data_IF_148543250246
#
_entry.id   IF_148543250246
#
_cell.length_a   1.000
_cell.length_b   1.000
_cell.length_c   1.000
_cell.angle_alpha   90.00
_cell.angle_beta   90.00
_cell.angle_gamma   90.00
#
_symmetry.space_group_name_H-M   'P 1'
#
loop_
_entity.id
_entity.type
_entity.pdbx_description
1 polymer ?
#
# COMPACT_ATOMS: atom_id res chain seq x y z
N UNK A 1 -13.44 -18.53 22.50
CA UNK A 1 -14.35 -18.09 21.68
C UNK A 1 -13.63 -16.62 22.22
N UNK A 2 -13.11 -15.78 21.71
CA UNK A 2 -12.87 -14.04 22.38
C UNK A 2 -14.27 -13.52 22.28
N UNK A 3 -14.30 -12.83 23.15
CA UNK A 3 -15.42 -11.84 23.11
C UNK A 3 -15.15 -10.15 23.42
N UNK A 4 -15.63 -9.50 22.69
CA UNK A 4 -15.77 -7.98 22.66
C UNK A 4 -16.76 -7.28 22.58
N UNK A 5 -16.01 -5.97 22.03
CA UNK A 5 -17.29 -5.34 21.86
C UNK A 5 -17.56 -4.77 20.56
N UNK A 6 -16.23 -4.21 20.04
CA UNK A 6 -15.88 -3.70 18.29
C UNK A 6 -14.90 -4.90 18.27
N UNK A 7 -15.01 -6.00 16.98
CA UNK A 7 -13.97 -6.60 16.07
C UNK A 7 -13.43 -5.96 14.70
N UNK A 8 -11.73 -5.49 15.13
CA UNK A 8 -11.46 -4.72 13.74
C UNK A 8 -10.83 -5.89 13.38
N UNK A 9 -10.73 -5.81 11.90
CA UNK A 9 -10.31 -6.69 10.56
C UNK A 9 -9.33 -5.59 10.00
N UNK A 10 -7.78 -5.99 10.60
CA UNK A 10 -6.96 -5.10 9.84
C UNK A 10 -6.14 -4.55 11.28
N UNK A 11 -4.90 -5.03 11.46
CA UNK A 11 -3.92 -3.75 12.39
C UNK A 11 -3.23 -2.86 11.68
N UNK A 12 -3.73 -2.00 10.41
CA UNK A 12 -2.84 -1.34 10.29
C UNK A 12 -3.63 0.42 10.79
N UNK A 13 -2.88 1.36 10.16
CA UNK A 13 -3.01 2.66 10.99
C UNK A 13 -4.02 3.00 11.36
N UNK A 14 -5.61 2.95 10.63
CA UNK A 14 -6.81 3.18 10.24
C UNK A 14 -7.04 2.26 11.57
N UNK A 15 -6.67 0.95 11.44
CA UNK A 15 -7.18 0.16 12.59
C UNK A 15 -6.76 0.22 13.94
N UNK A 16 -5.53 0.78 14.26
CA UNK A 16 -4.86 1.37 15.36
C UNK A 16 -5.84 2.41 15.65
N UNK A 17 -6.14 3.42 15.13
CA UNK A 17 -6.96 4.58 15.35
C UNK A 17 -8.25 4.18 15.83
N UNK A 18 -8.67 3.12 15.27
CA UNK A 18 -10.32 2.64 15.65
C UNK A 18 -10.41 2.68 17.08
N UNK A 19 -8.94 1.91 17.57
CA UNK A 19 -8.93 1.42 18.88
C UNK A 19 -8.96 2.61 19.70
N UNK A 20 -8.27 3.19 19.22
CA UNK A 20 -8.04 5.13 20.49
C UNK A 20 -9.36 6.03 20.30
N UNK A 21 -10.35 5.71 19.40
CA UNK A 21 -11.74 6.22 19.20
C UNK A 21 -12.65 5.63 20.15
N UNK A 22 -12.90 4.65 19.61
CA UNK A 22 -13.38 3.78 20.47
C UNK A 22 -13.23 3.21 22.15
N UNK A 23 -12.06 3.53 22.51
CA UNK A 23 -11.27 3.29 23.66
C UNK A 23 -11.93 4.90 24.72
N UNK A 24 -12.00 5.87 23.88
CA UNK A 24 -12.46 6.98 24.67
C UNK A 24 -13.97 6.34 25.11
N UNK A 25 -14.89 6.25 24.18
CA UNK A 25 -15.92 5.08 24.23
C UNK A 25 -16.43 4.53 25.45
N UNK A 26 -14.97 4.60 26.26
CA UNK A 26 -14.79 2.88 26.99
C UNK A 26 -15.35 1.37 26.01
N UNK A 27 -15.12 1.14 24.88
CA UNK A 27 -15.57 0.47 24.29
C UNK A 27 -13.77 -0.61 23.86
N UNK A 28 -13.78 -1.80 24.17
CA UNK A 28 -12.98 -2.99 23.87
C UNK A 28 -13.07 -3.08 22.79
N UNK A 29 -11.59 -3.38 22.37
CA UNK A 29 -10.95 -3.67 20.50
C UNK A 29 -10.85 -4.96 20.61
N UNK A 30 -10.83 -5.92 19.90
CA UNK A 30 -9.65 -6.82 19.44
C UNK A 30 -9.37 -6.75 17.88
N UNK A 31 -8.20 -6.82 17.37
CA UNK A 31 -7.90 -6.81 16.29
C UNK A 31 -7.30 -8.30 15.48
N UNK A 32 -8.09 -8.38 14.53
CA UNK A 32 -7.26 -9.36 13.55
C UNK A 32 -6.70 -8.87 12.35
N UNK A 33 -5.26 -9.48 12.18
CA UNK A 33 -4.70 -9.25 11.20
C UNK A 33 -3.73 -10.70 10.64
N UNK A 34 -3.83 -10.93 8.96
CA UNK A 34 -3.19 -11.28 8.61
C UNK A 34 -1.62 -11.42 8.37
N UNK A 35 -0.81 -10.33 8.92
CA UNK A 35 0.68 -10.15 9.45
C UNK A 35 0.86 -10.32 10.48
N UNK A 36 2.26 -11.30 10.56
CA UNK A 36 2.72 -11.29 12.01
C UNK A 36 2.61 -10.07 13.03
N UNK A 37 2.78 -9.26 12.61
CA UNK A 37 3.30 -7.46 13.05
C UNK A 37 1.85 -7.00 12.89
N UNK A 38 1.82 -5.68 13.65
CA UNK A 38 1.20 -4.50 13.48
C UNK A 38 1.50 -3.59 12.10
N UNK A 39 0.30 -2.34 11.94
CA UNK A 39 0.88 -0.95 10.94
C UNK A 39 0.63 -1.68 9.19
N UNK A 40 0.54 -2.61 9.29
CA UNK A 40 -0.48 -2.94 7.78
C UNK A 40 1.17 -2.58 7.02
N UNK A 41 0.10 -1.97 5.74
CA UNK A 41 1.56 -1.28 4.64
C UNK A 41 2.38 -0.33 4.79
N UNK A 42 2.61 0.66 6.09
CA UNK A 42 3.32 1.24 7.02
C UNK A 42 4.44 0.78 7.42
N UNK A 43 3.90 -0.92 7.98
CA UNK A 43 4.98 -1.50 8.23
C UNK A 43 5.72 -2.80 7.63
N UNK A 44 4.84 -2.85 6.42
CA UNK A 44 5.19 -4.02 5.90
C UNK A 44 6.01 -3.84 4.30
N UNK A 45 5.55 -2.96 3.93
CA UNK A 45 5.66 -2.02 2.38
C UNK A 45 7.03 -1.24 2.56
N UNK A 46 6.84 0.17 3.07
CA UNK A 46 7.69 1.62 3.03
C UNK A 46 7.90 1.75 4.15
N UNK A 47 8.32 0.73 6.17
CA UNK A 47 8.94 1.26 7.18
C UNK A 47 9.34 2.55 7.13
N UNK A 48 9.93 2.58 5.56
CA UNK A 48 11.44 3.85 6.14
C UNK A 48 10.85 4.64 5.31
N UNK A 49 9.87 5.25 4.88
CA UNK A 49 8.94 5.97 3.52
C UNK A 49 8.98 7.31 4.70
N UNK A 50 9.58 8.59 3.93
CA UNK A 50 8.61 9.71 4.72
C UNK A 50 7.53 10.41 4.52
N UNK A 51 6.74 10.33 5.41
CA UNK A 51 4.98 10.70 5.22
C UNK A 51 4.66 11.88 5.74
N UNK A 52 4.35 12.92 4.68
CA UNK A 52 4.28 14.19 5.16
C UNK A 52 2.88 15.14 5.19
N UNK A 53 1.85 14.11 5.23
CA UNK A 53 0.32 14.24 5.11
C UNK A 53 -0.20 13.89 6.48
N UNK A 54 0.75 13.78 7.58
CA UNK A 54 0.06 13.41 8.87
C UNK A 54 0.05 14.81 9.96
N UNK A 55 -1.14 15.21 9.97
CA UNK A 55 -1.40 16.66 11.08
C UNK A 55 -0.61 16.43 12.18
N UNK A 56 -0.04 17.78 12.46
CA UNK A 56 1.28 17.89 13.86
C UNK A 56 2.70 16.95 13.38
N UNK A 57 2.94 16.69 12.38
CA UNK A 57 4.35 16.22 11.88
C UNK A 57 4.35 16.93 10.40
N UNK A 58 5.82 17.80 10.46
CA UNK A 58 5.93 18.12 9.55
C UNK A 58 6.48 16.83 8.46
N UNK A 59 7.48 15.86 9.06
CA UNK A 59 7.88 14.62 8.23
C UNK A 59 7.45 13.79 9.15
N UNK A 60 7.06 12.20 9.36
CA UNK A 60 7.74 11.18 9.93
C UNK A 60 8.02 9.87 9.26
N UNK A 61 8.22 9.07 9.58
CA UNK A 61 8.35 7.35 8.66
C UNK A 61 6.94 6.57 8.92
N UNK A 62 6.87 6.10 7.91
CA UNK A 62 5.94 5.14 8.21
C UNK A 62 5.87 4.20 9.38
N UNK A 63 6.91 3.60 9.74
CA UNK A 63 7.35 3.03 10.80
C UNK A 63 6.77 3.77 11.85
N UNK A 64 7.36 4.69 12.31
CA UNK A 64 7.32 5.41 13.25
C UNK A 64 6.00 6.13 13.54
N UNK A 65 5.24 6.24 12.78
CA UNK A 65 3.81 6.84 12.48
C UNK A 65 3.10 5.08 13.34
N UNK A 66 3.30 4.46 12.61
CA UNK A 66 2.79 2.92 13.44
C UNK A 66 3.16 2.71 14.97
N UNK A 67 4.57 3.08 15.09
CA UNK A 67 4.67 2.79 17.00
C UNK A 67 4.12 4.09 17.41
N UNK A 68 3.69 5.10 17.29
CA UNK A 68 3.22 6.29 17.78
C UNK A 68 1.59 6.04 17.91
N UNK A 69 1.10 5.47 16.82
CA UNK A 69 -0.18 5.03 16.92
C UNK A 69 -0.38 3.91 18.06
N UNK A 70 0.69 2.56 18.29
CA UNK A 70 0.17 1.50 19.30
C UNK A 70 0.54 2.40 20.24
N UNK A 71 1.39 2.90 20.91
CA UNK A 71 1.47 4.06 21.96
C UNK A 71 0.40 4.53 22.65
N UNK A 72 -0.46 5.10 21.24
CA UNK A 72 -1.68 6.17 21.84
C UNK A 72 -2.60 4.89 21.74
N UNK A 73 -2.40 4.06 21.39
CA UNK A 73 -4.06 2.38 22.03
C UNK A 73 -3.27 1.65 23.50
N UNK A 74 -2.26 1.71 23.41
CA UNK A 74 -2.00 0.98 24.59
C UNK A 74 -2.73 0.89 26.08
N UNK A 75 -3.40 2.49 26.53
CA UNK A 75 -4.20 2.59 27.49
C UNK A 75 -5.13 2.38 27.58
N UNK A 76 -5.78 1.92 25.86
CA UNK A 76 -6.88 0.96 26.04
C UNK A 76 -6.86 -0.92 26.30
N UNK A 77 -5.87 -1.46 25.99
CA UNK A 77 -5.40 -2.38 26.23
C UNK A 77 -5.79 -3.47 25.07
N UNK A 78 -5.98 -3.18 23.87
CA UNK A 78 -6.70 -4.18 22.49
C UNK A 78 -6.17 -5.46 22.92
N UNK A 79 -7.28 -6.43 22.31
CA UNK A 79 -6.21 -7.66 21.92
C UNK A 79 -5.81 -7.93 20.61
N UNK A 80 -5.16 -8.49 20.32
CA UNK A 80 -4.33 -8.64 18.96
C UNK A 80 -4.53 -10.53 18.50
N UNK A 81 -4.66 -10.98 17.39
CA UNK A 81 -4.78 -12.08 16.39
C UNK A 81 -3.97 -11.42 15.71
N UNK A 82 -2.75 -12.14 15.81
CA UNK A 82 -1.79 -11.39 14.42
C UNK A 82 -1.44 -13.13 13.91
N UNK A 83 -1.15 -12.36 12.20
CA UNK A 83 -0.57 -13.78 11.89
C UNK A 83 -1.75 -15.09 11.27
N UNK A 84 -2.91 -14.24 11.66
CA UNK A 84 -4.46 -15.17 11.38
C UNK A 84 -5.21 -14.40 10.21
N UNK A 85 -5.71 -14.56 9.21
CA UNK A 85 -6.55 -14.57 8.35
C UNK A 85 -8.25 -14.47 8.57
N UNK A 86 -9.03 -13.36 8.89
CA UNK A 86 -10.31 -13.61 8.60
C UNK A 86 -11.09 -14.09 7.78
N UNK A 87 -11.35 -15.36 7.85
CA UNK A 87 -11.76 -16.02 6.85
C UNK A 87 -13.65 -16.44 6.81
N UNK A 88 -14.31 -16.29 8.10
CA UNK A 88 -15.56 -16.57 7.71
C UNK A 88 -16.78 -15.25 8.84
N UNK A 89 -17.77 -14.79 8.25
CA UNK A 89 -18.11 -13.97 9.16
C UNK A 89 -19.86 -15.02 9.36
N UNK A 90 -20.45 -15.09 10.66
CA UNK A 90 -21.54 -15.57 10.60
C UNK A 90 -22.42 -14.82 11.67
N UNK A 91 -23.33 -14.20 11.62
CA UNK A 91 -24.26 -13.07 12.08
C UNK A 91 -25.26 -14.10 12.97
N UNK A 92 -24.87 -13.82 14.41
CA UNK A 92 -25.85 -15.03 15.16
C UNK A 92 -27.40 -14.61 15.28
N UNK A 93 -28.49 -14.93 16.25
CA UNK A 93 -29.50 -14.59 16.69
C UNK A 93 -29.21 -13.65 17.43
N UNK A 94 -28.60 -13.46 18.37
CA UNK A 94 -28.64 -12.49 19.17
C UNK A 94 -28.14 -10.78 18.84
N UNK A 95 -27.87 -11.29 17.54
CA UNK A 95 -27.32 -9.92 16.44
C UNK A 95 -26.05 -10.02 16.68
N UNK A 96 -24.95 -10.25 17.08
CA UNK A 96 -23.77 -10.22 17.19
C UNK A 96 -23.23 -11.10 16.32
N UNK A 97 -21.48 -11.17 15.97
CA UNK A 97 -21.35 -11.85 14.35
C UNK A 97 -19.78 -12.50 14.84
N UNK A 98 -19.86 -13.58 14.37
CA UNK A 98 -18.57 -14.60 14.88
C UNK A 98 -17.93 -14.61 13.08
N UNK A 99 -16.63 -13.92 14.27
CA UNK A 99 -15.94 -14.45 12.96
C UNK A 99 -15.00 -15.01 13.22
N UNK A 100 -14.88 -16.39 12.25
CA UNK A 100 -13.50 -17.48 12.39
C UNK A 100 -12.28 -17.40 11.12
N UNK A 101 -10.92 -17.42 12.02
CA UNK A 101 -10.01 -16.93 11.44
C UNK A 101 -9.73 -18.28 10.57
N UNK A 102 -8.78 -18.37 9.54
CA UNK A 102 -7.67 -19.37 9.17
C UNK A 102 -7.18 -20.83 9.30
N UNK A 103 -6.90 -20.32 11.09
CA UNK A 103 -6.47 -20.70 11.83
C UNK A 103 -7.56 -21.67 12.80
N UNK A 104 -8.62 -20.96 12.59
CA UNK A 104 -9.82 -21.59 13.45
C UNK A 104 -9.85 -20.92 14.94
N UNK A 105 -9.52 -19.87 15.18
CA UNK A 105 -9.51 -18.92 16.32
C UNK A 105 -11.71 -17.96 15.79
N UNK A 106 -11.65 -18.06 16.89
CA UNK A 106 -13.29 -17.64 16.89
C UNK A 106 -13.26 -16.20 17.63
N UNK A 107 -13.95 -15.20 17.15
CA UNK A 107 -13.85 -14.22 17.38
C UNK A 107 -15.81 -13.53 17.72
N UNK A 108 -16.19 -13.19 18.75
CA UNK A 108 -17.34 -12.95 18.30
C UNK A 108 -17.91 -11.00 19.45
N UNK A 109 -18.41 -10.16 18.30
CA UNK A 109 -18.45 -9.11 18.68
C UNK A 109 -19.72 -8.44 18.28
N UNK A 110 -20.59 -7.05 18.61
CA UNK A 110 -22.03 -7.11 18.18
C UNK A 110 -21.46 -6.19 17.00
N UNK A 111 -20.76 -5.57 17.22
CA UNK A 111 -20.12 -4.74 15.79
C UNK A 111 -18.22 -5.73 15.25
N UNK A 112 -18.48 -5.38 13.84
CA UNK A 112 -17.43 -5.25 12.83
C UNK A 112 -17.06 -4.29 12.04
N UNK A 113 -15.56 -3.71 12.69
CA UNK A 113 -15.15 -2.60 11.07
C UNK A 113 -13.52 -3.34 10.61
N UNK A 114 -14.06 -3.08 9.16
CA UNK A 114 -13.10 -3.89 8.59
C UNK A 114 -12.35 -2.73 7.96
N UNK A 115 -10.95 -2.59 8.54
CA UNK A 115 -9.91 -1.98 8.43
C UNK A 115 -9.00 -2.66 7.54
N UNK A 116 -9.10 -3.41 6.74
CA UNK A 116 -8.26 -4.64 5.93
C UNK A 116 -7.15 -3.73 4.61
N UNK A 117 -7.50 -2.27 4.56
CA UNK A 117 -6.71 -1.65 3.99
C UNK A 117 -7.06 -2.01 2.31
N UNK A 118 -5.98 -2.21 1.46
CA UNK A 118 -6.03 -3.36 -0.31
C UNK A 118 -6.09 -4.39 0.31
N UNK A 119 -6.26 -5.15 1.46
CA UNK A 119 -5.98 -6.57 1.26
C UNK A 119 -4.69 -7.20 0.87
N UNK A 120 -4.24 -8.03 0.28
CA UNK A 120 -3.10 -8.59 0.09
C UNK A 120 -2.42 -7.87 -0.94
N UNK A 121 -1.20 -7.29 -0.28
CA UNK A 121 -0.37 -6.48 -1.25
C UNK A 121 0.57 -6.98 -2.01
N UNK A 122 -0.45 -7.47 -3.33
CA UNK A 122 0.14 -8.26 -4.76
C UNK A 122 0.59 -6.82 -5.53
N UNK A 123 1.79 -6.42 -5.93
CA UNK A 123 2.37 -5.43 -6.36
C UNK A 123 1.83 -5.86 -8.07
N UNK A 124 1.48 -5.05 -8.98
CA UNK A 124 1.44 -4.93 -10.81
C UNK A 124 2.55 -5.03 -11.28
N UNK A 125 2.79 -6.12 -11.74
CA UNK A 125 3.87 -6.44 -12.33
C UNK A 125 3.87 -5.73 -13.83
N UNK A 126 4.61 -5.83 -14.46
CA UNK A 126 4.93 -5.10 -16.12
C UNK A 126 4.63 -6.30 -17.01
N UNK A 127 4.06 -6.43 -18.13
CA UNK A 127 3.81 -7.07 -18.78
C UNK A 127 5.59 -6.95 -19.73
N UNK A 128 6.03 -8.22 -18.94
CA UNK A 128 7.69 -8.14 -19.73
C UNK A 128 8.36 -9.81 -19.17
N UNK A 129 8.66 -10.27 -20.42
CA UNK A 129 8.30 -11.63 -20.56
C UNK A 129 9.65 -12.45 -19.55
N UNK A 130 10.67 -11.59 -19.30
CA UNK A 130 11.28 -12.02 -18.82
C UNK A 130 11.75 -11.88 -17.64
N UNK A 131 10.62 -11.01 -16.64
CA UNK A 131 10.96 -10.59 -15.81
C UNK A 131 11.00 -11.30 -14.18
N UNK A 132 10.30 -12.12 -14.32
CA UNK A 132 10.34 -13.47 -13.06
C UNK A 132 11.76 -13.87 -12.84
N UNK A 133 12.61 -13.63 -14.07
CA UNK A 133 13.80 -14.45 -13.45
C UNK A 133 14.92 -13.52 -12.87
N UNK A 134 14.44 -12.12 -12.72
CA UNK A 134 15.32 -11.22 -12.38
C UNK A 134 14.45 -10.70 -10.86
N UNK A 135 13.76 -11.23 -10.51
CA UNK A 135 12.71 -10.98 -9.04
C UNK A 135 13.79 -11.17 -8.08
N UNK A 136 13.85 -10.40 -6.88
CA UNK A 136 14.73 -10.69 -5.88
C UNK A 136 16.67 -10.66 -6.48
N UNK A 137 16.49 -10.10 -7.43
CA UNK A 137 18.06 -10.09 -8.30
C UNK A 137 18.39 -8.76 -8.77
N UNK A 138 17.98 -7.77 -8.48
CA UNK A 138 17.76 -6.63 -8.69
C UNK A 138 16.24 -5.81 -9.44
N UNK A 139 15.23 -6.91 -9.66
CA UNK A 139 13.90 -6.51 -9.74
C UNK A 139 13.21 -6.24 -8.41
N UNK A 140 12.62 -5.24 -7.77
CA UNK A 140 12.36 -4.93 -6.94
C UNK A 140 10.56 -4.47 -6.84
N UNK A 141 9.64 -4.76 -6.37
CA UNK A 141 8.32 -4.21 -6.60
C UNK A 141 8.25 -3.46 -4.88
N UNK A 142 8.79 -3.37 -3.99
CA UNK A 142 8.73 -2.65 -2.68
C UNK A 142 10.13 -2.21 -2.37
N UNK A 143 9.92 -1.37 -1.74
CA UNK A 143 11.29 -0.65 -1.05
C UNK A 143 11.09 -0.38 0.29
N UNK A 144 11.92 -1.35 0.84
CA UNK A 144 11.33 -1.63 2.64
C UNK A 144 12.81 -0.54 3.13
N UNK A 145 14.35 -1.10 2.53
CA UNK A 145 15.30 -0.04 2.95
C UNK A 145 15.98 0.40 1.62
N UNK A 146 15.71 1.84 1.81
CA UNK A 146 16.32 2.22 0.57
C UNK A 146 17.95 2.51 0.61
N UNK A 147 18.68 1.90 2.02
CA UNK A 147 19.66 2.19 1.74
C UNK A 147 20.48 0.93 0.77
N UNK A 148 19.58 0.06 0.66
CA UNK A 148 20.66 -1.01 -0.56
C UNK A 148 20.91 -0.01 -2.04
N UNK A 149 20.06 0.74 -2.31
CA UNK A 149 20.59 1.35 -3.67
C UNK A 149 21.81 2.94 -3.06
N UNK A 150 22.08 2.81 -2.14
CA UNK A 150 23.21 3.20 -1.81
C UNK A 150 24.36 3.34 -3.16
N UNK A 151 24.70 4.23 -4.07
CA UNK A 151 25.54 4.26 -4.91
C UNK A 151 25.53 4.04 -6.24
N UNK A 152 24.19 3.15 -6.29
CA UNK A 152 23.76 2.40 -7.76
C UNK A 152 23.04 2.73 -8.44
N UNK A 153 22.51 2.51 -9.82
CA UNK A 153 21.96 3.03 -10.66
C UNK A 153 20.37 2.44 -10.59
N UNK A 154 19.75 3.65 -10.29
CA UNK A 154 18.33 2.83 -10.34
C UNK A 154 17.33 3.60 -11.06
N UNK A 155 16.51 2.02 -11.67
CA UNK A 155 15.63 2.55 -12.81
C UNK A 155 14.41 2.55 -12.51
N UNK A 156 13.39 3.27 -12.31
CA UNK A 156 12.13 3.32 -11.43
C UNK A 156 11.18 3.44 -12.92
N UNK A 157 9.90 2.33 -12.57
CA UNK A 157 9.51 2.68 -13.59
C UNK A 157 7.57 3.06 -12.63
N UNK A 158 6.71 3.99 -13.44
CA UNK A 158 6.05 4.44 -12.37
C UNK A 158 5.20 6.21 -13.11
N UNK A 159 4.15 6.27 -12.85
CA UNK A 159 3.68 7.55 -12.79
C UNK A 159 2.48 8.32 -12.03
N UNK A 160 2.53 7.13 -10.83
CA UNK A 160 1.92 7.84 -9.70
C UNK A 160 2.50 8.69 -8.17
N UNK A 161 2.02 8.65 -7.19
CA UNK A 161 3.06 8.94 -5.75
C UNK A 161 4.01 8.08 -5.56
N UNK A 162 3.63 7.22 -5.60
CA UNK A 162 4.74 5.55 -5.06
C UNK A 162 6.20 5.78 -5.93
N UNK A 163 6.02 6.40 -7.58
CA UNK A 163 7.15 6.45 -8.37
C UNK A 163 7.92 7.75 -8.26
N UNK A 164 7.23 9.09 -8.19
CA UNK A 164 7.60 10.42 -7.51
C UNK A 164 8.65 9.95 -6.16
N UNK A 165 7.56 9.82 -5.07
CA UNK A 165 7.82 10.07 -4.24
C UNK A 165 9.57 8.99 -3.98
N UNK A 166 9.63 7.62 -4.27
CA UNK A 166 10.67 7.33 -4.47
C UNK A 166 11.94 7.88 -5.03
N UNK A 167 11.94 8.31 -6.28
CA UNK A 167 12.46 8.49 -7.42
C UNK A 167 13.03 10.27 -6.78
N UNK A 168 12.42 11.06 -6.21
CA UNK A 168 12.73 12.03 -5.14
C UNK A 168 13.41 11.49 -4.14
N UNK A 169 13.11 10.91 -3.21
CA UNK A 169 13.96 9.99 -2.28
C UNK A 169 15.05 9.58 -2.50
N UNK A 170 15.45 8.78 -3.31
CA UNK A 170 16.52 8.19 -3.57
C UNK A 170 17.46 8.60 -4.64
N UNK A 171 17.22 9.90 -5.44
CA UNK A 171 18.05 11.10 -5.93
C UNK A 171 19.15 11.40 -5.17
N UNK A 172 18.74 11.27 -3.63
CA UNK A 172 20.09 11.84 -2.53
C UNK A 172 20.79 10.44 -1.82
N UNK A 173 20.35 9.26 -2.46
CA UNK A 173 20.79 7.97 -2.03
C UNK A 173 21.56 7.17 -2.83
N UNK A 174 20.72 6.78 -4.13
CA UNK A 174 21.57 6.46 -5.20
C UNK A 174 22.28 6.99 -5.78
N UNK A 175 23.31 6.53 -7.09
CA UNK A 175 24.31 7.18 -7.86
C UNK A 175 23.96 7.93 -8.56
N UNK A 176 22.38 7.31 -9.43
CA UNK A 176 22.24 7.50 -10.35
C UNK A 176 20.37 6.79 -10.59
N UNK A 177 19.69 7.81 -10.65
CA UNK A 177 18.10 7.61 -10.65
C UNK A 177 17.43 8.24 -11.83
N UNK A 178 16.90 7.05 -12.61
CA UNK A 178 16.00 7.19 -13.58
C UNK A 178 14.69 6.62 -13.78
N UNK A 179 13.55 8.12 -14.20
CA UNK A 179 12.80 7.74 -13.87
C UNK A 179 11.83 7.75 -15.19
N UNK A 180 10.82 6.65 -15.27
CA UNK A 180 10.64 6.09 -16.71
C UNK A 180 8.37 6.11 -16.92
N UNK A 181 8.69 6.90 -17.35
CA UNK A 181 6.74 6.89 -17.35
C UNK A 181 5.97 6.83 -19.28
N UNK A 182 5.58 6.22 -19.35
CA UNK A 182 4.47 5.78 -20.03
C UNK A 182 3.99 7.09 -20.84
N UNK A 183 3.52 8.04 -20.20
CA UNK A 183 2.60 9.33 -21.03
C UNK A 183 3.66 10.91 -20.03
N UNK A 184 3.48 11.43 -21.01
CA UNK A 184 4.02 12.75 -20.44
C UNK A 184 3.19 13.38 -19.21
N UNK A 185 1.96 13.26 -18.72
CA UNK A 185 1.39 13.46 -17.68
C UNK A 185 1.75 12.40 -16.51
N UNK A 186 1.82 13.10 -15.65
CA UNK A 186 2.13 11.97 -14.25
C UNK A 186 0.49 11.97 -13.43
N UNK A 187 0.38 11.17 -12.87
CA UNK A 187 -1.02 11.03 -11.64
C UNK A 187 -0.93 11.32 -10.84
N UNK A 188 0.44 11.53 -9.95
CA UNK A 188 1.04 11.85 -8.51
C UNK A 188 0.16 13.36 -8.00
N UNK A 189 0.72 13.76 -6.80
CA UNK A 189 0.83 14.89 -6.29
C UNK A 189 1.49 16.22 -7.24
N UNK A 190 0.92 16.90 -7.48
CA UNK A 190 1.45 18.34 -8.38
C UNK A 190 3.02 19.03 -8.03
N UNK A 191 2.87 19.02 -5.72
CA UNK A 191 3.88 19.48 -5.31
C UNK A 191 5.32 18.36 -5.96
N UNK A 192 5.26 16.89 -5.82
CA UNK A 192 5.95 15.47 -6.22
C UNK A 192 6.48 16.15 -7.88
N UNK A 193 5.31 15.94 -8.62
CA UNK A 193 5.73 16.06 -9.65
C UNK A 193 6.39 17.46 -9.96
N UNK A 194 6.32 18.53 -9.25
CA UNK A 194 7.63 19.90 -9.95
C UNK A 194 8.53 19.52 -8.83
N UNK A 195 8.51 18.65 -7.85
CA UNK A 195 10.09 18.50 -7.24
C UNK A 195 10.98 17.58 -8.40
N UNK A 196 10.14 16.61 -8.71
CA UNK A 196 10.75 15.50 -9.96
C UNK A 196 11.75 16.69 -11.23
N UNK A 197 10.50 17.62 -11.73
CA UNK A 197 11.14 18.52 -12.64
C UNK A 197 12.23 19.13 -12.24
N UNK A 198 12.21 19.75 -11.23
CA UNK A 198 13.36 20.47 -10.38
C UNK A 198 14.80 19.56 -10.10
N UNK A 199 14.66 18.52 -10.11
CA UNK A 199 15.70 17.57 -9.74
C UNK A 199 16.28 17.14 -10.71
N UNK A 200 15.20 17.29 -12.10
CA UNK A 200 15.72 17.21 -13.65
C UNK A 200 16.57 17.60 -14.02
N UNK A 201 16.19 18.91 -13.48
CA UNK A 201 16.56 20.42 -14.11
C UNK A 201 17.78 20.78 -13.54
N UNK A 202 18.03 19.73 -12.28
CA UNK A 202 19.67 20.04 -11.60
C UNK A 202 20.67 18.52 -11.73
N UNK A 203 19.93 17.87 -12.75
CA UNK A 203 20.86 16.43 -13.33
C UNK A 203 21.09 15.63 -12.30
N UNK A 204 19.69 15.67 -11.20
CA UNK A 204 20.10 14.82 -10.18
C UNK A 204 18.82 13.10 -10.83
N UNK A 205 18.06 13.52 -11.88
CA UNK A 205 17.09 13.00 -11.48
C UNK A 205 16.58 12.45 -13.52
N UNK A 206 16.83 11.76 -14.27
CA UNK A 206 17.07 11.40 -15.59
C UNK A 206 15.65 10.96 -15.62
N UNK A 207 14.88 11.55 -16.47
CA UNK A 207 13.27 11.70 -16.83
C UNK A 207 13.30 11.23 -17.66
N UNK A 208 12.69 10.44 -18.51
CA UNK A 208 12.36 9.70 -19.96
C UNK A 208 10.71 9.27 -20.07
N UNK A 209 10.46 10.31 -20.98
CA UNK A 209 8.52 10.12 -20.82
C UNK A 209 8.14 10.82 -22.20
N UNK A 210 7.78 10.20 -23.09
CA UNK A 210 6.76 9.12 -23.06
C UNK A 210 7.57 7.64 -23.10
N UNK A 211 7.91 6.79 -22.47
CA UNK A 211 8.30 5.56 -22.47
C UNK A 211 8.05 4.50 -21.77
N UNK A 212 8.14 3.01 -22.42
CA UNK A 212 8.30 1.77 -21.72
C UNK A 212 9.59 1.11 -21.06
N UNK A 213 9.61 0.58 -20.28
CA UNK A 213 10.40 -0.80 -19.82
C UNK A 213 10.24 -2.22 -20.64
N UNK A 214 10.33 -2.32 -21.85
CA UNK A 214 10.05 -3.70 -22.31
C UNK A 214 10.63 -4.71 -22.66
N UNK A 215 12.21 -4.64 -21.91
CA UNK A 215 12.73 -5.85 -21.84
C UNK A 215 13.69 -5.75 -20.41
N UNK A 216 14.14 -6.70 -19.51
CA UNK A 216 15.71 -6.62 -19.02
C UNK A 216 16.54 -7.62 -19.16
N UNK A 217 17.68 -6.78 -19.60
CA UNK A 217 19.11 -7.64 -19.58
C UNK A 217 19.84 -7.56 -18.45
N UNK A 218 20.57 -9.18 -18.28
CA UNK A 218 21.88 -9.35 -17.30
C UNK A 218 21.89 -10.97 -17.72
N UNK A 219 22.90 -11.75 -16.32
CA UNK A 219 22.73 -13.05 -16.76
C UNK A 219 22.55 -13.82 -15.49
N UNK A 220 23.01 -12.95 -14.18
CA UNK A 220 22.73 -13.32 -12.88
C UNK A 220 21.97 -12.66 -12.39
N UNK A 221 21.89 -11.12 -12.59
CA UNK A 221 21.48 -10.23 -11.73
C UNK A 221 20.90 -9.24 -12.81
N UNK A 222 19.83 -7.94 -12.67
CA UNK A 222 19.83 -7.11 -13.64
C UNK A 222 21.05 -6.34 -13.76
N UNK A 223 21.27 -6.16 -15.15
CA UNK A 223 22.57 -5.14 -15.34
C UNK A 223 22.14 -4.15 -16.44
N UNK A 224 21.22 -4.15 -17.05
CA UNK A 224 20.21 -3.16 -17.82
C UNK A 224 18.94 -3.32 -18.09
N UNK A 225 18.14 -2.26 -18.75
CA UNK A 225 16.90 -2.44 -18.80
C UNK A 225 16.50 -1.85 -20.66
N UNK A 226 15.91 -3.08 -21.53
CA UNK A 226 15.84 -1.71 -22.66
C UNK A 226 14.27 -1.43 -22.42
N UNK A 227 14.23 0.08 -22.43
CA UNK A 227 13.63 1.26 -22.71
C UNK A 227 13.29 1.57 -24.65
N UNK A 228 11.98 1.22 -24.44
CA UNK A 228 11.12 1.74 -26.00
C UNK A 228 10.24 3.10 -25.47
N UNK A 229 10.99 4.35 -25.93
CA UNK A 229 10.88 5.72 -26.00
C UNK A 229 9.99 6.13 -27.03
N UNK A 230 8.40 6.42 -27.34
CA UNK A 230 7.77 6.67 -28.21
C UNK A 230 7.71 8.05 -28.37
N UNK A 231 7.93 8.92 -29.51
CA UNK A 231 8.05 10.03 -29.79
C UNK A 231 6.29 10.19 -30.54
N UNK A 232 6.05 11.69 -30.47
CA UNK A 232 4.92 12.34 -31.15
C UNK A 232 5.02 11.62 -32.87
N UNK A 233 5.64 11.33 -34.10
CA UNK A 233 6.02 10.68 -34.45
C UNK A 233 5.91 9.41 -35.19
N UNK A 234 5.73 8.60 -33.89
CA UNK A 234 5.55 7.55 -34.21
C UNK A 234 6.37 6.50 -34.48
N UNK A 235 7.89 7.34 -34.50
CA UNK A 235 8.98 6.40 -34.23
C UNK A 235 9.81 5.98 -33.32
N UNK A 236 9.55 4.68 -32.94
CA UNK A 236 9.86 3.84 -31.65
C UNK A 236 11.02 3.80 -31.55
N UNK A 237 12.21 4.32 -30.80
CA UNK A 237 13.23 4.36 -30.37
C UNK A 237 13.63 3.34 -29.01
N UNK A 238 14.23 1.91 -29.25
CA UNK A 238 14.61 1.14 -28.13
C UNK A 238 16.32 1.27 -28.19
N UNK A 239 16.50 1.27 -27.22
CA UNK A 239 17.85 1.31 -26.38
C UNK A 239 18.09 0.80 -24.79
N UNK A 240 18.85 0.15 -24.53
CA UNK A 240 19.31 0.05 -23.11
C UNK A 240 19.86 0.63 -22.01
N UNK A 241 19.33 0.63 -20.95
CA UNK A 241 19.62 1.56 -19.74
C UNK A 241 20.64 0.57 -18.60
N UNK A 242 22.08 0.98 -19.00
CA UNK A 242 22.38 0.38 -17.25
C UNK A 242 21.69 0.48 -15.99
N UNK A 243 21.88 -0.13 -15.31
CA UNK A 243 21.40 -0.17 -13.90
C UNK A 243 21.25 -1.27 -12.84
N UNK A 244 21.44 -1.00 -11.87
CA UNK A 244 21.95 -2.66 -10.84
C UNK A 244 20.13 -3.19 -10.45
N UNK A 245 18.98 -1.49 -10.31
CA UNK A 245 18.11 -2.39 -10.00
C UNK A 245 16.97 -1.66 -10.76
N UNK A 246 15.63 -2.84 -11.04
CA UNK A 246 14.82 -1.78 -12.07
C UNK A 246 13.46 -1.92 -10.40
N UNK A 247 12.89 -0.95 -10.86
CA UNK A 247 12.02 -0.76 -9.19
C UNK A 247 10.24 -0.35 -9.93
N UNK A 248 9.62 -1.38 -10.99
CA UNK A 248 8.17 -1.19 -11.34
C UNK A 248 7.31 -1.09 -10.18
N UNK A 249 6.99 0.72 -9.96
CA UNK A 249 6.13 0.81 -8.61
C UNK A 249 4.50 1.26 -9.97
N UNK A 250 4.00 0.72 -10.28
CA UNK A 250 2.62 -0.01 -10.65
C UNK A 250 1.43 0.48 -10.04
N UNK A 251 1.41 0.43 -9.14
CA UNK A 251 0.68 0.11 -7.77
C UNK A 251 0.54 -0.88 -7.34
N UNK A 252 -0.73 -1.24 -5.73
CA UNK A 252 -1.05 -2.81 -5.65
C UNK A 252 -2.64 -2.98 -6.44
N UNK A 253 -2.28 -4.33 -6.48
CA UNK A 253 -4.16 -4.88 -6.70
C UNK A 253 -4.68 -5.34 -5.38
N UNK A 254 -5.84 -4.28 -5.23
CA UNK A 254 -6.80 -4.42 -4.28
C UNK A 254 -7.05 -5.90 -4.38
N UNK A 255 -7.28 -6.74 -3.11
CA UNK A 255 -7.49 -7.97 -3.01
C UNK A 255 -8.56 -8.04 -1.52
N UNK A 256 -9.56 -8.24 -1.66
CA UNK A 256 -10.54 -8.59 -0.38
C UNK A 256 -10.30 -10.29 0.30
N UNK A 257 -9.79 -11.33 -0.62
CA UNK A 257 -9.77 -12.44 -0.07
C UNK A 257 -10.94 -12.60 0.08
N UNK A 258 -11.26 -13.54 1.07
CA UNK A 258 -12.18 -14.25 1.88
C UNK A 258 -13.39 -13.22 2.19
N UNK A 259 -13.30 -11.81 2.53
CA UNK A 259 -14.23 -10.57 3.24
C UNK A 259 -15.30 -10.34 1.39
N UNK A 260 -14.89 -10.78 0.47
CA UNK A 260 -15.54 -10.70 -1.28
C UNK A 260 -16.55 -11.45 -0.86
N UNK A 261 -16.51 -12.72 -0.03
CA UNK A 261 -17.74 -13.76 -0.07
C UNK A 261 -18.51 -13.51 1.26
N UNK A 262 -18.29 -12.22 1.90
CA UNK A 262 -19.52 -12.28 3.58
C UNK A 262 -20.84 -11.58 3.05
N UNK A 263 -20.85 -11.44 1.43
CA UNK A 263 -22.65 -10.60 1.30
C UNK A 263 -22.67 -8.95 1.36
N UNK A 264 -21.12 -8.75 1.53
CA UNK A 264 -20.76 -7.01 1.37
C UNK A 264 -21.28 -6.64 -0.14
N UNK A 265 -21.52 -5.56 -0.32
CA UNK A 265 -21.47 -4.95 -1.51
C UNK A 265 -20.56 -4.71 -2.12
N UNK A 266 -19.70 -4.77 -3.37
CA UNK A 266 -18.58 -4.88 -3.62
C UNK A 266 -18.41 -3.30 -4.98
N UNK A 267 -18.01 -2.57 -5.05
CA UNK A 267 -17.83 -1.92 -6.09
C UNK A 267 -16.12 -1.41 -6.23
N UNK A 268 -15.39 -2.04 -7.44
CA UNK A 268 -14.12 -2.05 -8.26
C UNK A 268 -13.03 -2.44 -7.23
N UNK A 269 -13.04 -3.64 -6.81
CA UNK A 269 -12.59 -4.32 -5.77
C UNK A 269 -12.43 -3.48 -4.18
N UNK A 270 -13.67 -2.72 -4.16
CA UNK A 270 -13.70 -2.22 -2.13
C UNK A 270 -15.02 -2.51 -1.92
N UNK A 271 -14.83 -2.01 -0.42
CA UNK A 271 -16.50 -2.47 -0.27
C UNK A 271 -17.06 -1.29 -0.13
N UNK A 272 -18.36 -0.83 -0.59
CA UNK A 272 -18.88 -0.53 -0.74
C UNK A 272 -19.96 0.06 0.62
N UNK A 273 -19.32 1.67 1.07
CA UNK A 273 -20.13 2.00 2.25
C UNK A 273 -21.54 3.46 1.90
N UNK A 274 -22.11 3.47 2.85
CA UNK A 274 -23.32 4.71 2.46
C UNK A 274 -22.86 5.58 2.12
N UNK A 275 -21.88 6.30 2.84
CA UNK A 275 -21.00 7.68 2.95
C UNK A 275 -19.97 8.01 3.83
N UNK A 276 -19.42 8.82 3.89
CA UNK A 276 -18.31 9.36 4.56
C UNK A 276 -18.90 9.63 6.00
N UNK A 277 -20.01 9.91 6.47
CA UNK A 277 -20.18 10.29 7.73
C UNK A 277 -20.39 8.81 8.69
N UNK A 278 -20.82 7.94 8.62
CA UNK A 278 -21.29 6.59 8.98
C UNK A 278 -20.43 5.00 8.67
N UNK A 279 -19.69 5.30 7.27
CA UNK A 279 -18.87 3.87 6.83
C UNK A 279 -19.56 2.55 6.67
N UNK A 280 -20.93 2.63 6.94
CA UNK A 280 -21.99 1.32 7.74
C UNK A 280 -21.82 0.55 5.63
N UNK A 281 -21.91 -0.26 5.89
CA UNK A 281 -21.99 -1.15 4.57
C UNK A 281 -23.51 -1.89 4.76
N UNK A 282 -23.96 -2.73 3.52
CA UNK A 282 -24.86 -3.18 3.29
C UNK A 282 -25.65 -3.48 4.53
N UNK A 283 -24.59 -4.17 5.32
CA UNK A 283 -25.30 -5.26 6.85
C UNK A 283 -25.11 -4.26 7.78
N UNK A 284 -26.31 -4.51 8.54
CA UNK A 284 -25.86 -3.44 9.99
C UNK A 284 -24.92 -3.93 10.87
N UNK A 285 -24.68 -3.48 11.05
CA UNK A 285 -23.26 -3.67 12.53
C UNK A 285 -21.98 -4.18 12.02
N UNK A 286 -21.43 -4.07 10.16
CA UNK A 286 -20.67 -4.25 9.85
C UNK A 286 -20.11 -3.03 9.35
N UNK A 287 -18.50 -2.39 9.63
CA UNK A 287 -18.24 -1.11 8.78
C UNK A 287 -17.25 -1.51 8.07
N UNK A 288 -16.97 -0.45 6.89
CA UNK A 288 -15.78 -0.07 6.43
C UNK A 288 -14.81 1.02 6.24
N UNK A 289 -13.76 0.67 6.67
CA UNK A 289 -12.73 2.28 7.06
C UNK A 289 -11.59 2.53 6.48
N UNK A 290 -11.45 3.21 6.09
CA UNK A 290 -9.90 3.56 5.49
C UNK A 290 -9.87 2.89 3.81
N UNK A 291 -8.56 2.64 3.10
CA UNK A 291 -8.58 1.76 1.97
C UNK A 291 -9.47 1.16 1.40
N UNK A 292 -10.07 -0.10 2.31
CA UNK A 292 -10.97 -0.84 1.55
C UNK A 292 -12.33 -0.60 1.15
N UNK A 293 -12.62 0.82 1.65
CA UNK A 293 -13.67 1.22 0.97
C UNK A 293 -14.23 1.92 0.10
N UNK A 294 -15.26 2.34 -0.63
CA UNK A 294 -15.71 2.66 -1.43
C UNK A 294 -16.82 3.85 -1.32
N UNK A 295 -16.80 5.03 -1.45
CA UNK A 295 -18.26 6.01 -1.53
C UNK A 295 -18.36 6.69 -2.57
N UNK A 296 -19.66 7.37 -3.06
CA UNK A 296 -19.52 8.65 -4.21
C UNK A 296 -18.50 10.01 -3.17
N UNK A 297 -17.63 9.96 -4.33
CA UNK A 297 -16.73 11.22 -3.87
C UNK A 297 -15.47 11.19 -3.32
N UNK A 298 -15.48 9.55 -2.84
CA UNK A 298 -14.23 9.27 -2.28
C UNK A 298 -12.83 9.32 -3.16
N UNK A 299 -12.23 10.30 -2.78
CA UNK A 299 -10.24 10.54 -2.92
C UNK A 299 -9.66 9.47 -3.08
N UNK A 300 -9.65 8.90 -3.69
CA UNK A 300 -7.71 7.86 -3.77
C UNK A 300 -6.65 8.92 -3.17
N UNK A 301 -6.18 9.31 -1.85
CA UNK A 301 -4.63 9.90 -1.34
C UNK A 301 -3.80 8.27 -1.99
#
# INVERSE_FOLDING_TARGET
MISTDILIIGAGPTGLFTVFEAGLLKLKCHLIDALPQIGGQCSEIYPKKPIYDIPGFPEILAGELTDNLMEQCKQFQPGFTLGERAETIEKQEDGTFVVTTNKGTKHQAPVVAIAGGLGSFEPRKPLIENIASFEDKGVEYIIKDPEIYRNKRVVIAGGGDSALDWSIFLSDVASEVTLIHRRNEFRGHLDSVEKVQELKNKGKIKLITPAEVINIVGHHKVEAVVVKESDNIHIDKEYEIECDHFIPLFGLSPKLGPIASWGLEIEKNAIKVNNALDYQTNILGIFAIGDVNTYPGKLKL
#
